data_IF_108105140587
#
_entry.id   IF_108105140587
#
_cell.length_a   1.000
_cell.length_b   1.000
_cell.length_c   1.000
_cell.angle_alpha   90.00
_cell.angle_beta   90.00
_cell.angle_gamma   90.00
#
_symmetry.space_group_name_H-M   'P 1'
#
loop_
_entity.id
_entity.type
_entity.pdbx_description
1 polymer ?
#
# COMPACT_ATOMS: atom_id res chain seq x y z
N UNK A 1 12.17 -10.67 -7.54
CA UNK A 1 11.11 -10.64 -7.48
C UNK A 1 11.22 -9.95 -5.97
N UNK A 2 10.41 -8.84 -5.72
CA UNK A 2 10.64 -8.39 -4.48
C UNK A 2 9.90 -9.06 -3.24
N UNK A 3 10.57 -9.15 -2.02
CA UNK A 3 9.93 -9.48 -1.11
C UNK A 3 8.75 -8.62 -0.29
N UNK A 4 8.45 -9.68 0.44
CA UNK A 4 7.57 -8.59 1.32
C UNK A 4 8.00 -7.47 1.94
N UNK A 5 8.87 -7.49 2.81
CA UNK A 5 9.69 -6.76 3.75
C UNK A 5 10.21 -5.80 3.04
N UNK A 6 10.92 -5.69 1.67
CA UNK A 6 11.13 -4.81 0.67
C UNK A 6 10.14 -4.17 0.30
N UNK A 7 8.90 -4.28 -0.21
CA UNK A 7 7.59 -3.77 -0.14
C UNK A 7 7.42 -2.54 1.19
N UNK A 8 7.20 -3.23 2.51
CA UNK A 8 6.80 -2.62 3.23
C UNK A 8 7.78 -1.70 3.34
N UNK A 9 9.26 -1.80 3.38
CA UNK A 9 9.84 -0.55 3.91
C UNK A 9 10.20 0.53 2.55
N UNK A 10 9.85 -0.16 1.73
CA UNK A 10 9.58 1.09 0.31
C UNK A 10 8.35 2.08 0.57
N UNK A 11 7.41 1.51 0.80
CA UNK A 11 5.97 1.92 1.25
C UNK A 11 6.20 2.95 2.50
N UNK A 12 6.40 2.54 3.85
CA UNK A 12 6.53 3.05 4.93
C UNK A 12 7.66 4.46 4.93
N UNK A 13 8.81 4.11 3.81
CA UNK A 13 9.92 4.92 3.73
C UNK A 13 9.27 6.21 3.12
N UNK A 14 8.63 6.21 1.67
CA UNK A 14 7.75 6.49 1.32
C UNK A 14 6.64 7.73 2.47
N UNK A 15 5.64 7.52 2.72
CA UNK A 15 5.42 7.76 3.49
C UNK A 15 5.73 8.30 4.68
N UNK A 16 6.24 7.85 5.92
CA UNK A 16 7.49 9.18 6.36
C UNK A 16 8.46 9.85 5.83
N UNK A 17 8.95 10.00 4.46
CA UNK A 17 8.98 11.24 3.90
C UNK A 17 8.26 12.20 3.44
N UNK A 18 7.22 11.61 3.43
CA UNK A 18 6.10 12.34 2.93
C UNK A 18 5.87 13.22 4.26
N UNK A 19 5.73 12.58 5.10
CA UNK A 19 4.97 13.13 6.40
C UNK A 19 3.30 12.55 6.55
N UNK A 20 2.95 11.62 5.73
CA UNK A 20 1.62 11.01 5.79
C UNK A 20 1.84 10.17 7.25
N UNK A 21 0.59 10.70 8.08
CA UNK A 21 0.47 9.48 8.95
C UNK A 21 -0.16 7.95 8.48
N UNK A 22 0.17 7.07 9.13
CA UNK A 22 0.09 5.67 8.87
C UNK A 22 -0.08 4.77 10.14
N UNK A 23 -1.04 3.81 9.76
CA UNK A 23 -1.05 2.89 10.83
C UNK A 23 -1.04 1.33 9.76
N UNK A 24 -0.08 0.43 10.18
CA UNK A 24 0.30 -1.02 9.69
C UNK A 24 -1.05 -1.60 10.47
N UNK A 25 -1.72 -2.80 10.00
CA UNK A 25 -3.06 -2.81 10.23
C UNK A 25 -2.71 -4.56 9.84
N UNK A 26 -3.58 -5.50 9.95
CA UNK A 26 -3.82 -6.83 9.51
C UNK A 26 -2.67 -8.04 9.97
N UNK A 27 -2.51 -8.60 8.87
CA UNK A 27 -1.26 -9.77 9.21
C UNK A 27 -0.64 -9.43 9.38
N UNK A 28 0.75 -8.09 9.10
CA UNK A 28 1.59 -7.99 9.43
C UNK A 28 1.70 -7.25 11.18
N UNK A 29 0.89 -6.76 11.14
CA UNK A 29 0.69 -6.11 12.79
C UNK A 29 0.73 -7.17 13.91
N UNK A 30 -0.29 -8.05 13.40
CA UNK A 30 -0.71 -9.78 14.16
C UNK A 30 0.97 -10.38 14.55
N UNK A 31 2.07 -10.63 13.46
CA UNK A 31 2.94 -10.84 13.81
C UNK A 31 3.96 -10.08 14.48
N UNK A 32 4.00 -9.10 14.17
CA UNK A 32 4.73 -7.76 14.74
C UNK A 32 4.48 -8.36 16.63
N UNK A 33 3.05 -8.45 16.58
CA UNK A 33 2.66 -8.53 18.33
C UNK A 33 3.23 -9.86 18.90
N UNK A 34 4.05 -10.78 17.91
CA UNK A 34 3.88 -12.02 18.04
C UNK A 34 3.03 -13.36 17.91
N UNK A 35 2.18 -13.04 17.32
CA UNK A 35 1.33 -13.96 17.09
C UNK A 35 1.21 -14.44 15.64
N UNK A 36 1.96 -15.94 15.20
CA UNK A 36 2.93 -16.49 14.09
C UNK A 36 1.26 -16.73 13.66
N UNK A 37 1.25 -16.30 12.11
CA UNK A 37 0.01 -16.65 11.01
C UNK A 37 0.62 -16.33 9.51
N UNK A 38 0.16 -16.69 8.76
CA UNK A 38 0.17 -16.59 7.00
C UNK A 38 -0.19 -15.34 6.67
N UNK A 39 0.18 -14.74 6.00
CA UNK A 39 -0.73 -13.26 4.88
C UNK A 39 0.10 -13.62 4.13
N UNK A 40 -0.64 -12.58 3.23
CA UNK A 40 -0.12 -12.47 1.57
C UNK A 40 0.14 -11.06 0.94
N UNK A 41 -0.56 -10.26 1.81
CA UNK A 41 -0.68 -8.95 2.09
C UNK A 41 -0.35 -8.52 2.70
N UNK A 42 -0.08 -6.55 2.70
CA UNK A 42 0.10 -5.48 3.43
C UNK A 42 -0.99 -5.08 3.37
N UNK A 43 -1.26 -4.33 4.54
CA UNK A 43 -3.09 -3.69 4.67
C UNK A 43 -2.06 -2.40 5.51
N UNK A 44 -2.88 -1.35 4.83
CA UNK A 44 -2.24 0.06 6.00
C UNK A 44 -3.52 0.97 5.89
N UNK A 45 -3.83 1.77 6.67
CA UNK A 45 -4.37 2.62 6.93
C UNK A 45 -3.41 4.23 6.86
N UNK A 46 -3.80 5.05 5.62
CA UNK A 46 -3.23 6.23 5.44
C UNK A 46 -4.30 7.44 5.84
N UNK A 47 -3.19 8.37 6.40
CA UNK A 47 -4.29 9.30 6.18
C UNK A 47 -3.91 10.41 4.95
N UNK A 48 -4.52 10.30 3.94
CA UNK A 48 -4.18 10.51 2.64
C UNK A 48 -4.72 12.33 2.76
N UNK A 49 -4.55 13.08 1.87
CA UNK A 49 -5.43 14.60 1.38
C UNK A 49 -5.90 14.16 -0.38
N UNK A 50 -6.96 14.88 -0.42
CA UNK A 50 -6.97 14.96 -1.75
C UNK A 50 -6.31 15.48 -3.06
N UNK A 51 -5.26 16.17 -2.39
CA UNK A 51 -4.25 16.87 -3.04
C UNK A 51 -2.92 15.98 -3.71
N UNK A 52 -2.50 14.80 -2.72
CA UNK A 52 -1.79 13.81 -2.67
C UNK A 52 -2.03 12.69 -3.23
N UNK A 53 -3.39 12.53 -3.81
CA UNK A 53 -4.03 11.03 -4.41
C UNK A 53 -2.87 11.20 -5.68
N UNK A 54 -2.60 11.85 -6.94
CA UNK A 54 -2.03 11.58 -7.83
C UNK A 54 -0.46 11.41 -7.49
N UNK A 55 0.23 11.66 -6.43
CA UNK A 55 1.82 11.74 -6.36
C UNK A 55 1.72 10.03 -5.92
N UNK A 56 0.87 9.74 -4.86
CA UNK A 56 0.43 8.47 -4.29
C UNK A 56 0.34 7.15 -4.96
N UNK A 57 -0.35 7.74 -6.18
CA UNK A 57 -0.51 6.88 -7.35
C UNK A 57 0.70 6.64 -8.40
N UNK A 58 1.43 7.76 -8.46
CA UNK A 58 2.55 7.65 -9.27
C UNK A 58 3.53 7.08 -8.75
N UNK A 59 3.85 6.51 -7.45
CA UNK A 59 4.54 6.36 -6.55
C UNK A 59 4.89 4.69 -6.51
N UNK A 60 3.34 4.28 -6.13
CA UNK A 60 2.71 3.03 -6.42
C UNK A 60 3.39 2.40 -7.98
N UNK A 61 3.13 2.96 -8.83
CA UNK A 61 3.41 3.11 -10.63
C UNK A 61 5.17 2.78 -10.49
N UNK A 62 5.18 3.39 -9.90
CA UNK A 62 7.25 3.52 -9.84
C UNK A 62 7.37 2.55 -9.30
N UNK A 63 7.02 2.24 -8.28
CA UNK A 63 7.45 0.58 -7.36
C UNK A 63 6.85 -0.64 -7.97
N UNK A 64 6.32 -0.91 -9.53
CA UNK A 64 5.62 -1.65 -9.94
C UNK A 64 3.92 -1.94 -10.03
N UNK A 65 3.66 -1.48 -8.76
CA UNK A 65 1.84 -1.48 -8.63
C UNK A 65 0.96 -1.23 -9.79
N UNK A 66 0.39 -1.82 -10.21
CA UNK A 66 -0.67 -1.57 -10.60
C UNK A 66 -2.38 -0.66 -9.46
N UNK A 67 -2.06 0.29 -10.13
CA UNK A 67 -3.05 1.64 -8.85
C UNK A 67 -3.50 2.69 -9.86
N UNK A 68 -4.81 2.90 -9.94
CA UNK A 68 -5.59 3.83 -10.39
C UNK A 68 -6.03 5.29 -9.37
N UNK A 69 -5.37 6.80 -10.02
CA UNK A 69 -5.70 7.50 -9.49
C UNK A 69 -7.53 7.53 -9.25
N UNK A 70 -8.05 7.10 -9.95
CA UNK A 70 -9.24 7.40 -9.70
C UNK A 70 -9.85 6.45 -8.79
N UNK A 71 -9.53 5.23 -8.22
CA UNK A 71 -9.94 4.28 -7.18
C UNK A 71 -9.32 4.23 -6.21
N UNK A 72 -8.25 5.10 -5.59
CA UNK A 72 -7.79 6.40 -4.48
C UNK A 72 -8.77 6.91 -4.51
N UNK A 73 -9.18 8.12 -5.44
CA UNK A 73 -10.50 9.00 -4.95
C UNK A 73 -11.51 8.27 -4.67
N UNK A 74 -11.79 7.47 -5.63
CA UNK A 74 -13.11 6.97 -4.76
C UNK A 74 -13.04 6.29 -3.58
N UNK A 75 -12.26 5.63 -2.81
CA UNK A 75 -11.63 4.89 -1.77
C UNK A 75 -11.67 6.05 -0.45
N UNK A 76 -10.91 7.14 -1.05
CA UNK A 76 -11.18 8.13 -0.24
C UNK A 76 -12.17 8.71 0.15
N UNK A 77 -13.00 9.06 -0.89
CA UNK A 77 -14.46 9.94 -1.13
C UNK A 77 -15.76 9.29 -0.33
N UNK A 78 -15.15 7.42 -0.36
CA UNK A 78 -16.45 6.42 0.28
C UNK A 78 -15.50 5.87 1.74
N UNK A 79 -14.74 7.06 2.05
CA UNK A 79 -14.39 5.99 3.33
C UNK A 79 -13.72 4.93 3.61
N UNK A 80 -13.21 4.10 2.71
CA UNK A 80 -13.02 2.81 2.51
C UNK A 80 -11.65 2.31 1.83
N UNK A 81 -11.38 1.35 1.02
CA UNK A 81 -10.30 0.87 0.88
C UNK A 81 -9.77 1.33 -0.98
N UNK A 82 -8.82 0.62 -1.52
CA UNK A 82 -8.26 0.38 -2.48
C UNK A 82 -7.39 -0.81 -2.30
N UNK A 83 -6.57 -1.55 -3.71
CA UNK A 83 -5.97 -2.27 -3.69
C UNK A 83 -4.97 -2.35 -4.54
N UNK A 84 -3.35 -1.96 -4.52
CA UNK A 84 -2.68 -2.21 -5.29
C UNK A 84 -1.85 -3.68 -5.23
N UNK A 85 -1.91 -3.65 -6.47
CA UNK A 85 -1.33 -5.06 -7.18
C UNK A 85 0.14 -4.91 -7.55
N UNK A 86 0.98 -5.89 -7.25
CA UNK A 86 1.88 -6.32 -8.80
C UNK A 86 2.09 -7.00 -9.57
N UNK A 87 2.14 -5.84 -10.71
CA UNK A 87 2.12 -6.37 -11.80
C UNK A 87 3.06 -7.34 -12.66
N UNK A 88 4.14 -7.86 -11.71
CA UNK A 88 4.89 -9.28 -12.23
C UNK A 88 3.74 -10.62 -11.62
N UNK A 89 3.13 -10.50 -10.57
CA UNK A 89 2.60 -11.33 -10.04
C UNK A 89 1.62 -12.11 -10.75
N UNK A 90 1.00 -11.66 -11.72
CA UNK A 90 0.27 -11.90 -12.82
C UNK A 90 0.84 -12.60 -14.60
N UNK A 91 0.55 -13.86 -14.43
CA UNK A 91 1.18 -14.58 -16.03
C UNK A 91 0.54 -13.79 -17.26
N UNK A 92 1.47 -13.71 -18.05
CA UNK A 92 1.41 -13.00 -19.09
C UNK A 92 0.59 -13.98 -19.92
N UNK A 93 -0.79 -13.79 -20.69
CA UNK A 93 -1.70 -14.44 -21.10
C UNK A 93 -1.19 -14.40 -22.81
#
# INVERSE_FOLDING_TARGET
>A
MRTMEEILKDVCSYLNSKGIDYVLIGGIAVIAYGNPRTTVDIDIIIQLEKEDIKEFAEFLKSEGFFSDPHDLKKALDEKSHFTAEMKDMWIKK
#
